data_IF_553037266325
#
_entry.id   IF_553037266325
#
_cell.length_a   1.000
_cell.length_b   1.000
_cell.length_c   1.000
_cell.angle_alpha   90.00
_cell.angle_beta   90.00
_cell.angle_gamma   90.00
#
_symmetry.space_group_name_H-M   'P 1'
#
loop_
_entity.id
_entity.type
_entity.pdbx_description
1 polymer ?
#
# COMPACT_ATOMS: atom_id res chain seq x y z
N UNK A 1 3.20 14.63 9.13
CA UNK A 1 3.47 15.35 8.35
C UNK A 1 4.92 14.54 7.72
N UNK A 2 5.99 15.18 6.94
CA UNK A 2 7.10 14.48 6.50
C UNK A 2 7.99 12.93 7.17
N UNK A 3 7.83 13.31 8.00
CA UNK A 3 8.07 11.93 9.43
C UNK A 3 7.41 11.30 9.50
N UNK A 4 6.30 10.89 9.27
CA UNK A 4 5.40 9.90 8.78
C UNK A 4 5.76 9.17 7.87
N UNK A 5 5.76 10.08 6.59
CA UNK A 5 5.48 9.64 5.23
C UNK A 5 7.16 8.33 5.10
N UNK A 6 8.11 9.40 5.59
CA UNK A 6 9.27 8.76 5.45
C UNK A 6 9.34 7.36 6.62
N UNK A 7 8.71 7.31 8.04
CA UNK A 7 8.63 5.93 8.32
C UNK A 7 7.77 5.20 7.84
N UNK A 8 6.79 5.53 6.78
CA UNK A 8 5.96 4.43 6.32
C UNK A 8 6.63 3.86 4.86
N UNK A 9 7.28 4.86 3.82
CA UNK A 9 7.72 4.69 2.77
C UNK A 9 9.18 4.03 2.80
N UNK A 10 10.39 4.04 3.92
CA UNK A 10 11.63 4.03 3.75
C UNK A 10 11.33 2.30 4.54
N UNK A 11 11.11 2.13 5.23
CA UNK A 11 10.31 0.52 5.78
C UNK A 11 10.04 -0.77 4.89
N UNK A 12 8.76 -0.06 4.32
CA UNK A 12 8.24 -0.33 3.22
C UNK A 12 8.74 -1.17 2.10
N UNK A 13 10.04 -0.11 1.70
CA UNK A 13 11.00 -0.68 0.44
C UNK A 13 11.89 -1.84 1.00
N UNK A 14 12.38 -0.90 2.33
CA UNK A 14 13.47 -2.34 2.80
C UNK A 14 12.72 -3.58 3.29
N UNK A 15 11.46 -3.85 3.57
CA UNK A 15 10.70 -5.08 3.90
C UNK A 15 10.34 -5.86 2.85
N UNK A 16 10.00 -4.65 1.40
CA UNK A 16 9.77 -5.76 0.39
C UNK A 16 10.89 -6.11 -0.36
N UNK A 17 12.40 -5.39 -0.08
CA UNK A 17 13.37 -5.79 -1.22
C UNK A 17 13.61 -6.99 0.09
N UNK A 18 13.53 -7.06 0.72
CA UNK A 18 14.18 -8.03 1.83
C UNK A 18 13.42 -9.29 1.74
N UNK A 19 12.22 -9.37 1.39
CA UNK A 19 11.30 -10.25 1.14
C UNK A 19 11.72 -11.50 -0.11
N UNK A 20 11.85 -10.33 -1.35
CA UNK A 20 12.38 -10.65 -2.65
C UNK A 20 13.60 -11.27 -2.91
N UNK A 21 14.84 -10.73 -1.72
CA UNK A 21 15.82 -11.40 -2.02
C UNK A 21 15.80 -12.82 -1.11
N UNK A 22 14.70 -13.06 0.04
CA UNK A 22 14.72 -14.63 0.37
C UNK A 22 14.40 -15.53 -0.18
N UNK A 23 13.26 -14.77 -1.71
CA UNK A 23 12.63 -16.18 -2.69
C UNK A 23 13.95 -16.47 -3.05
N UNK A 24 13.98 -17.98 -3.53
CA UNK A 24 14.76 -18.27 -3.97
C UNK A 24 14.64 -18.18 -5.71
N UNK A 25 15.88 -17.90 -6.12
CA UNK A 25 15.77 -17.04 -7.47
C UNK A 25 15.33 -15.51 -7.68
N UNK A 26 15.17 -15.00 -6.72
CA UNK A 26 14.63 -13.53 -6.21
C UNK A 26 13.36 -12.90 -6.83
N UNK A 27 13.44 -11.75 -7.64
CA UNK A 27 12.22 -10.99 -7.96
C UNK A 27 12.15 -12.08 -9.64
N UNK A 28 12.86 -12.30 -10.08
CA UNK A 28 12.61 -13.08 -11.35
C UNK A 28 11.56 -14.93 -11.46
N UNK A 29 11.89 -15.03 -10.22
CA UNK A 29 11.31 -16.44 -9.64
C UNK A 29 10.00 -15.87 -9.64
N UNK A 30 9.85 -14.77 -8.39
CA UNK A 30 8.34 -14.27 -8.14
C UNK A 30 8.06 -13.67 -9.33
N UNK A 31 7.92 -12.96 -10.82
CA UNK A 31 7.55 -12.74 -11.39
C UNK A 31 7.39 -13.84 -12.61
N UNK A 32 8.19 -14.90 -12.80
CA UNK A 32 8.17 -16.07 -13.67
C UNK A 32 6.81 -16.92 -13.19
N UNK A 33 6.70 -17.12 -11.99
CA UNK A 33 5.90 -18.11 -11.15
C UNK A 33 4.84 -16.94 -10.62
N UNK A 34 4.49 -16.08 -10.73
CA UNK A 34 3.12 -15.06 -11.20
C UNK A 34 2.48 -15.16 -12.13
N UNK A 35 3.77 -15.30 -13.61
CA UNK A 35 3.18 -15.31 -14.99
C UNK A 35 2.86 -16.91 -15.24
N UNK A 36 3.26 -17.94 -14.31
CA UNK A 36 3.14 -19.17 -15.05
C UNK A 36 1.42 -19.50 -14.40
N UNK A 37 1.07 -18.79 -12.93
CA UNK A 37 -0.03 -19.09 -12.47
C UNK A 37 -1.38 -18.15 -13.94
N UNK A 38 -1.08 -16.81 -14.21
CA UNK A 38 -1.49 -16.48 -15.19
C UNK A 38 -0.95 -15.66 -15.57
N UNK A 39 -0.56 -15.12 -16.90
CA UNK A 39 -0.10 -14.57 -17.88
C UNK A 39 -0.11 -12.73 -17.75
N UNK A 40 -1.41 -12.41 -16.94
CA UNK A 40 -2.18 -11.71 -17.02
C UNK A 40 -1.78 -10.75 -15.52
N UNK A 41 -1.08 -11.43 -14.68
CA UNK A 41 -0.89 -10.80 -13.46
C UNK A 41 0.47 -10.12 -13.68
N UNK A 42 1.06 -10.29 -14.88
CA UNK A 42 2.16 -9.28 -15.26
C UNK A 42 1.64 -8.24 -16.06
N UNK A 43 0.41 -8.21 -16.28
CA UNK A 43 0.26 -7.03 -17.13
C UNK A 43 -0.51 -6.00 -16.48
N UNK A 44 0.19 -4.53 -16.50
CA UNK A 44 -0.30 -3.25 -16.11
C UNK A 44 -1.80 -2.95 -16.77
N UNK A 45 -1.86 -3.38 -18.00
CA UNK A 45 -3.41 -3.11 -18.69
C UNK A 45 -4.20 -3.88 -18.36
N UNK A 46 -4.80 -4.40 -17.38
CA UNK A 46 -5.65 -5.53 -16.96
C UNK A 46 -6.95 -5.02 -16.84
N UNK A 47 -7.62 -5.20 -18.17
CA UNK A 47 -9.41 -4.62 -17.99
C UNK A 47 -9.90 -5.00 -16.64
N UNK A 48 -10.17 -6.25 -16.52
CA UNK A 48 -10.93 -6.86 -15.56
C UNK A 48 -10.83 -6.27 -14.26
N UNK A 49 -9.10 -6.25 -13.46
CA UNK A 49 -8.92 -5.71 -12.41
C UNK A 49 -9.34 -3.74 -12.37
N UNK A 50 -8.57 -3.01 -14.04
CA UNK A 50 -8.99 -1.78 -13.62
C UNK A 50 -10.39 -1.51 -14.05
N UNK A 51 -11.13 -2.13 -14.40
CA UNK A 51 -12.91 -2.29 -14.15
C UNK A 51 -12.98 -2.83 -12.75
N UNK A 52 -13.26 -3.63 -12.38
CA UNK A 52 -13.64 -4.23 -11.07
C UNK A 52 -12.84 -3.69 -9.90
N UNK A 53 -11.51 -3.68 -9.66
CA UNK A 53 -11.03 -2.91 -8.75
C UNK A 53 -10.56 -1.47 -8.57
N UNK A 54 -9.67 -0.77 -10.18
CA UNK A 54 -8.95 0.43 -10.07
C UNK A 54 -10.52 1.56 -10.48
N UNK A 55 -11.21 1.51 -11.73
CA UNK A 55 -12.47 2.46 -11.62
C UNK A 55 -13.15 2.89 -10.58
N UNK A 56 -13.89 1.92 -9.87
CA UNK A 56 -14.54 1.69 -8.23
C UNK A 56 -13.89 1.99 -7.43
N UNK A 57 -12.19 1.97 -7.38
CA UNK A 57 -11.77 2.67 -6.41
C UNK A 57 -11.65 4.23 -6.23
N UNK A 58 -11.35 4.33 -8.17
CA UNK A 58 -11.01 5.59 -8.56
C UNK A 58 -11.98 6.66 -7.98
N UNK A 59 -13.42 5.94 -8.42
CA UNK A 59 -14.49 7.06 -7.97
C UNK A 59 -14.92 6.93 -6.41
N UNK A 60 -14.62 5.87 -5.78
CA UNK A 60 -14.83 5.98 -4.10
C UNK A 60 -13.76 6.81 -4.23
N UNK A 61 -12.59 6.66 -3.81
CA UNK A 61 -11.50 7.39 -3.46
C UNK A 61 -11.66 9.40 -3.46
N UNK A 62 -12.31 9.85 -5.04
CA UNK A 62 -12.44 10.60 -5.39
C UNK A 62 -14.06 11.39 -4.76
N UNK A 63 -14.88 10.65 -4.45
CA UNK A 63 -15.98 11.04 -3.54
C UNK A 63 -15.54 10.73 -1.65
N UNK A 64 -14.53 10.69 -1.39
CA UNK A 64 -14.16 10.26 -0.48
C UNK A 64 -13.43 11.51 0.11
N UNK A 65 -12.67 12.03 -1.03
CA UNK A 65 -12.16 13.12 -1.06
C UNK A 65 -12.83 14.68 -0.88
N UNK A 66 -13.55 14.72 -1.62
CA UNK A 66 -14.85 15.76 -1.72
C UNK A 66 -15.55 15.39 0.26
N UNK A 67 -15.31 14.95 0.69
CA UNK A 67 -16.61 14.19 1.71
C UNK A 67 -16.12 14.46 2.97
N UNK A 68 -14.97 14.36 2.96
CA UNK A 68 -13.88 14.03 4.12
C UNK A 68 -13.37 15.46 4.83
N UNK A 69 -13.65 15.96 5.33
CA UNK A 69 -13.46 17.00 6.60
C UNK A 69 -11.32 17.13 6.51
N UNK A 70 -10.84 16.03 6.60
CA UNK A 70 -9.39 15.47 6.75
C UNK A 70 -8.84 16.43 5.59
N UNK A 71 -9.35 16.13 4.23
CA UNK A 71 -9.02 16.51 3.25
C UNK A 71 -9.21 18.34 2.98
N UNK A 72 -10.35 18.66 3.42
CA UNK A 72 -10.32 20.16 3.40
C UNK A 72 -9.36 21.25 4.01
N UNK A 73 -8.99 20.51 5.54
CA UNK A 73 -8.43 20.71 6.43
C UNK A 73 -6.69 20.99 5.23
N UNK A 74 -6.40 19.90 5.25
CA UNK A 74 -4.90 20.20 4.39
C UNK A 74 -5.43 21.34 3.20
N UNK A 75 -6.22 21.49 2.28
CA UNK A 75 -6.28 22.43 1.65
C UNK A 75 -6.28 23.69 2.16
N UNK A 76 -6.92 23.70 3.11
CA UNK A 76 -6.92 25.43 4.20
C UNK A 76 -5.81 25.86 4.98
N UNK A 77 -4.64 24.25 4.96
CA UNK A 77 -3.45 24.64 5.32
C UNK A 77 -2.19 25.17 4.17
N UNK A 78 -3.15 25.35 3.27
CA UNK A 78 -2.00 25.07 2.12
C UNK A 78 -2.06 26.95 1.30
N UNK A 79 -1.33 27.28 1.40
CA UNK A 79 -1.58 28.35 0.22
C UNK A 79 -2.29 28.62 -1.33
N UNK A 80 -3.54 28.99 -1.39
CA UNK A 80 -4.46 28.81 -2.31
C UNK A 80 -3.75 28.80 -3.83
N UNK A 81 -2.46 29.27 -4.10
CA UNK A 81 -1.90 29.50 -5.33
C UNK A 81 -1.14 28.09 -5.68
N UNK A 82 -0.83 27.40 -4.54
CA UNK A 82 0.12 26.02 -4.27
C UNK A 82 -0.43 24.77 -4.03
N UNK A 83 -2.00 25.08 -3.39
CA UNK A 83 -2.61 23.66 -3.60
C UNK A 83 -2.29 22.60 -4.68
N UNK A 84 -3.04 23.10 -5.81
CA UNK A 84 -2.75 21.80 -6.96
C UNK A 84 -1.58 21.19 -7.46
N UNK A 85 -0.39 22.13 -7.09
CA UNK A 85 1.07 21.29 -6.45
C UNK A 85 1.36 20.53 -5.92
N UNK A 86 1.10 21.60 -5.00
CA UNK A 86 1.13 20.51 -3.22
C UNK A 86 0.37 19.35 -3.26
N UNK A 87 -0.89 19.10 -3.72
CA UNK A 87 -1.34 17.45 -4.08
C UNK A 87 -0.99 16.78 -4.89
N UNK A 88 -0.70 17.67 -5.84
CA UNK A 88 0.14 16.67 -7.34
C UNK A 88 1.48 15.86 -7.19
N UNK A 89 2.23 16.45 -5.76
CA UNK A 89 3.91 16.21 -5.26
C UNK A 89 3.41 15.02 -4.58
N UNK A 90 2.21 15.46 -3.41
CA UNK A 90 1.56 14.56 -2.84
C UNK A 90 1.04 13.23 -2.88
N UNK A 91 0.60 13.38 -4.27
CA UNK A 91 0.09 12.22 -4.66
C UNK A 91 1.13 11.22 -5.21
N UNK A 92 2.06 11.83 -6.20
CA UNK A 92 3.32 11.21 -6.78
C UNK A 92 4.23 10.76 -5.70
N UNK A 93 3.96 10.96 -4.28
CA UNK A 93 5.18 10.79 -3.45
C UNK A 93 4.46 9.46 -3.05
N UNK A 94 2.93 9.37 -2.72
CA UNK A 94 1.65 7.99 -1.90
C UNK A 94 2.21 7.61 -2.74
N UNK A 95 2.48 7.50 -4.37
CA UNK A 95 1.84 6.30 -5.37
C UNK A 95 2.83 5.10 -5.04
N UNK A 96 4.32 5.18 -4.97
CA UNK A 96 5.10 4.16 -4.57
C UNK A 96 4.62 3.13 -3.42
N UNK A 97 4.25 4.30 -2.55
CA UNK A 97 4.19 2.49 -1.08
C UNK A 97 2.90 1.70 -1.42
N UNK A 98 1.60 1.91 -2.09
CA UNK A 98 0.67 0.90 -2.55
C UNK A 98 1.08 -0.11 -3.64
N UNK A 99 2.08 0.17 -4.53
CA UNK A 99 2.73 -0.48 -5.52
C UNK A 99 3.69 -1.60 -4.75
N UNK A 100 4.34 -1.04 -4.00
CA UNK A 100 6.00 -1.75 -3.19
C UNK A 100 4.61 -3.14 -2.34
N UNK A 101 3.71 -2.18 -1.57
CA UNK A 101 3.34 -3.18 -0.70
C UNK A 101 2.42 -4.47 -1.76
N UNK A 102 1.99 -4.12 -2.43
CA UNK A 102 1.19 -5.00 -2.93
C UNK A 102 1.94 -6.02 -4.29
N UNK A 103 3.34 -5.73 -4.38
CA UNK A 103 4.21 -6.57 -4.75
C UNK A 103 4.34 -7.44 -3.83
N UNK A 104 3.86 -7.77 -2.31
CA UNK A 104 3.60 -8.63 -1.87
C UNK A 104 2.73 -9.78 -2.54
N UNK A 105 1.59 -9.62 -2.76
CA UNK A 105 0.51 -10.16 -3.25
C UNK A 105 1.28 -10.80 -4.59
N UNK A 106 2.43 -10.31 -5.45
CA UNK A 106 2.65 -11.28 -6.60
C UNK A 106 3.50 -12.49 -6.01
N UNK A 107 4.19 -12.22 -4.65
CA UNK A 107 4.35 -12.97 -4.33
C UNK A 107 3.84 -14.24 -3.43
N UNK A 108 2.67 -13.98 -3.20
CA UNK A 108 1.87 -15.23 -2.65
C UNK A 108 1.35 -15.56 -3.95
N UNK A 109 1.11 -14.75 -5.07
CA UNK A 109 0.91 -16.23 -6.16
C UNK A 109 1.77 -16.73 -6.97
N UNK A 110 2.96 -16.01 -6.76
CA UNK A 110 4.17 -16.92 -7.34
C UNK A 110 4.17 -18.17 -6.41
N UNK A 111 3.97 -18.92 -5.15
CA UNK A 111 3.59 -19.39 -3.97
C UNK A 111 2.78 -20.29 -3.58
N UNK A 112 1.61 -20.04 -5.04
CA UNK A 112 0.46 -20.83 -5.26
C UNK A 112 -0.60 -20.39 -4.19
N UNK A 113 -0.80 -19.71 -2.97
CA UNK A 113 -0.90 -19.12 -1.60
C UNK A 113 -2.91 -18.94 -2.38
N UNK A 114 -3.65 -19.29 -1.66
CA UNK A 114 -5.08 -19.29 -2.15
C UNK A 114 -5.63 -18.31 -0.46
N UNK A 115 -6.64 -17.86 -0.51
CA UNK A 115 -7.59 -17.24 0.21
C UNK A 115 -7.46 -18.20 1.33
N UNK A 116 -7.95 -19.51 1.38
CA UNK A 116 -7.89 -20.12 2.46
C UNK A 116 -6.82 -20.73 2.95
N UNK A 117 -5.39 -20.43 2.80
CA UNK A 117 -4.75 -20.66 3.60
C UNK A 117 -3.63 -20.07 4.02
N UNK A 118 -4.53 -18.36 3.59
CA UNK A 118 -4.37 -17.35 4.56
C UNK A 118 -5.80 -16.15 5.30
N UNK A 119 -6.60 -17.75 6.04
CA UNK A 119 -7.31 -17.27 7.09
C UNK A 119 -9.38 -16.70 6.05
N UNK A 120 -8.95 -16.74 5.17
CA UNK A 120 -10.02 -16.46 3.93
C UNK A 120 -9.98 -14.90 3.96
N UNK A 121 -9.02 -14.43 4.04
CA UNK A 121 -9.25 -12.67 3.98
C UNK A 121 -7.70 -11.91 3.13
N UNK A 122 -8.41 -12.27 1.89
CA UNK A 122 -7.08 -11.70 0.60
C UNK A 122 -6.32 -10.75 1.17
N UNK A 123 -6.42 -9.83 2.42
CA UNK A 123 -6.08 -8.67 2.89
C UNK A 123 -4.66 -9.08 3.87
N UNK A 124 -5.31 -9.96 4.30
CA UNK A 124 -3.80 -10.57 4.93
C UNK A 124 -2.99 -11.37 4.59
N UNK A 125 -2.59 -11.31 2.74
CA UNK A 125 -1.33 -11.57 1.98
C UNK A 125 0.00 -11.01 2.69
N UNK A 126 -0.06 -9.76 2.86
CA UNK A 126 1.16 -9.17 3.39
C UNK A 126 1.84 -9.73 4.89
N UNK A 127 1.06 -9.39 5.53
CA UNK A 127 1.21 -10.08 6.55
C UNK A 127 1.30 -11.51 6.98
N UNK A 128 0.94 -12.40 6.23
CA UNK A 128 1.24 -13.40 6.18
C UNK A 128 2.76 -14.28 5.28
N UNK A 129 2.91 -13.32 4.47
CA UNK A 129 4.37 -13.27 3.78
C UNK A 129 5.21 -13.11 4.14
N UNK A 130 5.17 -11.56 5.02
CA UNK A 130 6.33 -11.49 5.94
C UNK A 130 6.47 -11.73 6.98
N UNK A 131 5.45 -12.64 7.84
CA UNK A 131 5.83 -13.22 9.01
C UNK A 131 6.45 -14.83 8.53
N UNK A 132 6.27 -15.31 7.13
CA UNK A 132 5.88 -16.72 7.02
C UNK A 132 7.62 -17.31 6.20
N UNK A 133 7.67 -16.11 5.53
CA UNK A 133 9.30 -16.36 4.65
C UNK A 133 10.67 -16.19 5.40
N UNK A 134 10.91 -16.42 6.21
CA UNK A 134 11.65 -16.50 7.25
C UNK A 134 12.74 -14.74 7.13
N UNK A 135 12.11 -13.74 6.86
CA UNK A 135 13.00 -12.28 6.98
C UNK A 135 13.65 -11.90 7.77
N UNK A 136 13.41 -12.67 9.05
CA UNK A 136 13.71 -12.56 10.88
C UNK A 136 13.29 -11.56 11.48
N UNK A 137 12.89 -11.38 12.96
CA UNK A 137 12.39 -10.88 13.63
C UNK A 137 12.31 -9.14 13.37
N UNK A 138 13.56 -8.45 13.14
CA UNK A 138 13.93 -7.44 12.88
C UNK A 138 13.28 -6.88 11.92
N UNK A 139 12.51 -6.72 10.29
CA UNK A 139 12.27 -7.34 9.25
C UNK A 139 10.62 -7.42 9.67
N UNK A 140 10.16 -8.19 10.63
CA UNK A 140 8.90 -8.26 10.72
C UNK A 140 8.39 -7.10 11.38
N UNK A 141 8.98 -7.05 12.69
CA UNK A 141 9.19 -5.31 13.27
C UNK A 141 8.88 -4.46 12.72
N UNK A 142 9.72 -3.92 11.77
CA UNK A 142 10.09 -3.36 10.71
C UNK A 142 8.70 -2.79 9.73
N UNK A 143 7.93 -4.04 9.66
CA UNK A 143 6.13 -4.16 8.80
C UNK A 143 5.05 -3.95 9.72
N UNK A 144 5.45 -4.77 10.99
CA UNK A 144 4.63 -4.07 12.39
C UNK A 144 4.61 -2.32 12.14
N UNK A 145 5.85 -1.89 12.25
CA UNK A 145 5.96 -0.27 12.38
C UNK A 145 5.17 0.64 11.08
N UNK A 146 5.18 -0.29 9.96
CA UNK A 146 4.86 0.59 8.59
C UNK A 146 3.49 0.48 8.94
N UNK A 147 2.59 -0.76 9.63
CA UNK A 147 1.10 -0.89 9.91
C UNK A 147 0.82 0.21 10.46
N UNK A 148 1.48 0.43 11.62
CA UNK A 148 1.19 1.48 12.66
C UNK A 148 1.47 2.72 12.40
N UNK A 149 2.38 3.03 11.71
CA UNK A 149 2.42 4.42 11.45
C UNK A 149 1.51 5.09 10.34
N UNK A 150 1.20 3.71 9.87
CA UNK A 150 -0.33 3.95 8.76
C UNK A 150 -1.41 4.32 9.55
N UNK A 151 -2.20 3.40 10.17
CA UNK A 151 -3.11 3.55 11.28
C UNK A 151 -2.66 4.97 11.80
N UNK A 152 -1.69 5.10 13.06
CA UNK A 152 -1.47 6.39 13.21
C UNK A 152 -1.67 7.76 12.77
N UNK A 153 -1.38 7.82 10.95
CA UNK A 153 -1.94 8.75 10.45
C UNK A 153 -3.10 9.16 10.37
N UNK A 154 -4.05 8.03 10.13
CA UNK A 154 -5.01 7.87 10.08
C UNK A 154 -6.07 8.59 11.02
N UNK A 155 -5.45 7.96 12.10
CA UNK A 155 -6.24 8.43 13.77
C UNK A 155 -5.79 9.99 13.45
N UNK A 156 -5.00 9.90 13.87
CA UNK A 156 -4.45 11.57 13.83
C UNK A 156 -5.34 12.83 12.56
N UNK A 157 -5.38 12.53 11.42
CA UNK A 157 -6.35 12.95 10.49
C UNK A 157 -7.71 12.98 10.67
N UNK A 158 -8.12 11.90 11.61
CA UNK A 158 -9.70 11.97 12.03
C UNK A 158 -9.63 12.85 13.16
N UNK A 159 -8.58 12.57 14.50
CA UNK A 159 -9.03 13.41 15.46
C UNK A 159 -9.25 14.81 15.31
N UNK A 160 -7.99 15.30 14.29
CA UNK A 160 -7.99 16.88 13.53
C UNK A 160 -9.35 16.89 12.91
N UNK A 161 -9.66 16.58 12.76
CA UNK A 161 -10.98 16.85 11.64
C UNK A 161 -12.36 16.94 12.63
N UNK A 162 -12.34 15.76 13.32
CA UNK A 162 -13.31 16.28 14.91
C UNK A 162 -13.32 17.12 15.42
N UNK A 163 -12.01 17.34 16.13
CA UNK A 163 -11.60 18.50 16.87
C UNK A 163 -12.22 19.78 16.09
N UNK A 164 -12.09 20.02 14.71
CA UNK A 164 -12.16 21.47 13.95
C UNK A 164 -14.02 21.45 13.88
N UNK A 165 -14.45 20.36 14.11
CA UNK A 165 -16.29 20.32 14.05
C UNK A 165 -16.92 20.90 15.55
N UNK A 166 -16.11 20.60 16.73
CA UNK A 166 -17.01 21.13 18.22
C UNK A 166 -16.26 22.22 18.24
#
# INVERSE_FOLDING_TARGET
GTLNTLMITVPAAIVVAAVYAKVPGGADAVFAGAGAADARNLSVLRPDAAAGFGITLAFGLLAATVSDQTFWQKVWAVKSRDVGRTFLWAGALFYPIPICLGMLGLVGIAYGLKPADIGGDIVAIGPYIVSHIGVGLTLVLLYVLVILAACYSTIDGASAALSSVV
#
